data_IF_141585327022
#
_entry.id   IF_141585327022
#
_cell.length_a   1.000
_cell.length_b   1.000
_cell.length_c   1.000
_cell.angle_alpha   90.00
_cell.angle_beta   90.00
_cell.angle_gamma   90.00
#
_symmetry.space_group_name_H-M   'P 1'
#
loop_
_entity.id
_entity.type
_entity.pdbx_description
1 polymer ?
#
# COMPACT_ATOMS: atom_id res chain seq x y z
N UNK A 1 -34.97 -0.71 -23.35
CA UNK A 1 -34.53 0.20 -22.28
C UNK A 1 -32.68 0.43 -23.01
N UNK A 2 -32.98 1.90 -23.21
CA UNK A 2 -31.55 2.50 -23.65
C UNK A 2 -30.25 2.20 -23.54
N UNK A 3 -29.34 1.37 -24.21
CA UNK A 3 -28.38 1.50 -23.38
C UNK A 3 -27.11 2.33 -23.00
N UNK A 4 -27.16 3.04 -24.18
CA UNK A 4 -26.78 4.44 -24.30
C UNK A 4 -27.08 5.32 -22.71
N UNK A 5 -28.16 5.34 -22.34
CA UNK A 5 -28.33 6.23 -21.13
C UNK A 5 -27.65 5.70 -19.87
N UNK A 6 -26.53 5.13 -19.76
CA UNK A 6 -25.80 3.80 -18.71
C UNK A 6 -24.38 3.98 -18.62
N UNK A 7 -24.65 4.37 -19.72
CA UNK A 7 -23.07 4.77 -20.43
C UNK A 7 -21.73 3.41 -20.98
N UNK A 8 -22.84 2.25 -21.67
CA UNK A 8 -22.53 1.41 -21.65
C UNK A 8 -21.52 1.68 -23.42
N UNK A 9 -21.20 2.55 -23.82
CA UNK A 9 -21.02 3.33 -25.35
C UNK A 9 -19.74 4.01 -25.08
N UNK A 10 -19.79 4.70 -23.16
CA UNK A 10 -19.02 5.58 -22.99
C UNK A 10 -17.31 4.89 -23.61
N UNK A 11 -16.47 5.70 -24.11
CA UNK A 11 -15.08 5.65 -24.78
C UNK A 11 -13.87 5.92 -23.17
N UNK A 12 -14.56 6.85 -22.22
CA UNK A 12 -13.98 7.77 -20.91
C UNK A 12 -14.92 7.29 -20.10
N UNK A 13 -14.24 7.73 -18.66
CA UNK A 13 -15.19 7.98 -17.76
C UNK A 13 -16.00 9.07 -17.66
N UNK A 14 -15.58 9.94 -17.96
CA UNK A 14 -16.54 11.62 -18.00
C UNK A 14 -18.00 11.35 -19.04
N UNK A 15 -18.16 10.36 -19.91
CA UNK A 15 -18.70 9.91 -20.84
C UNK A 15 -19.86 8.95 -20.05
N UNK A 16 -19.69 8.55 -18.79
CA UNK A 16 -20.67 7.81 -18.09
C UNK A 16 -21.71 8.87 -17.61
N UNK A 17 -22.78 9.07 -17.73
CA UNK A 17 -23.98 9.38 -17.42
C UNK A 17 -24.52 9.38 -15.59
N UNK A 18 -25.07 10.38 -15.01
CA UNK A 18 -25.48 10.08 -13.84
C UNK A 18 -25.57 8.83 -13.42
N UNK A 19 -27.02 8.35 -14.28
CA UNK A 19 -27.27 7.05 -14.35
C UNK A 19 -26.57 6.10 -13.94
N UNK A 20 -25.12 6.04 -14.95
CA UNK A 20 -24.10 5.09 -14.81
C UNK A 20 -23.83 5.26 -13.71
N UNK A 21 -23.26 6.41 -13.06
CA UNK A 21 -22.66 6.58 -12.33
C UNK A 21 -22.85 6.05 -10.60
N UNK A 22 -24.41 6.33 -10.89
CA UNK A 22 -25.24 5.52 -9.53
C UNK A 22 -25.28 4.40 -9.89
N UNK A 23 -25.21 3.36 -10.70
CA UNK A 23 -24.94 2.21 -10.56
C UNK A 23 -24.03 1.25 -10.47
N UNK A 24 -22.49 2.23 -10.77
CA UNK A 24 -21.34 2.29 -10.11
C UNK A 24 -21.29 2.12 -8.93
N UNK A 25 -21.57 3.64 -8.18
CA UNK A 25 -21.53 3.75 -6.59
C UNK A 25 -22.32 2.57 -5.52
N UNK A 26 -23.15 1.76 -6.70
CA UNK A 26 -24.29 1.02 -5.74
C UNK A 26 -23.32 -0.51 -5.86
N UNK A 27 -22.53 -0.79 -6.98
CA UNK A 27 -22.10 -1.82 -6.90
C UNK A 27 -20.71 -1.67 -5.87
N UNK A 28 -20.07 -1.03 -6.07
CA UNK A 28 -18.79 -0.83 -5.60
C UNK A 28 -19.18 -0.98 -3.46
N UNK A 29 -20.47 -0.20 -3.30
CA UNK A 29 -21.21 -0.57 -2.38
C UNK A 29 -20.67 -2.05 -1.55
N UNK A 30 -21.92 -3.11 -2.53
CA UNK A 30 -21.78 -4.46 -2.88
C UNK A 30 -20.12 -4.91 -2.48
N UNK A 31 -19.32 -4.94 -3.62
CA UNK A 31 -18.42 -5.52 -3.56
C UNK A 31 -17.76 -5.16 -2.21
N UNK A 32 -17.68 -3.91 -1.32
CA UNK A 32 -16.90 -3.82 0.17
C UNK A 32 -17.14 -4.90 1.04
N UNK A 33 -18.24 -5.48 1.06
CA UNK A 33 -18.75 -6.54 1.43
C UNK A 33 -18.59 -7.84 1.05
N UNK A 34 -18.64 -8.09 -0.29
CA UNK A 34 -18.67 -9.36 -0.58
C UNK A 34 -17.35 -9.94 -0.63
N UNK A 35 -16.28 -8.51 -1.03
CA UNK A 35 -14.77 -8.97 -1.11
C UNK A 35 -13.91 -8.91 0.09
N UNK A 36 -14.94 -8.65 1.39
CA UNK A 36 -14.40 -8.51 2.65
C UNK A 36 -13.07 -7.68 2.49
N UNK A 37 -13.10 -6.09 1.84
CA UNK A 37 -12.41 -5.58 1.49
C UNK A 37 -11.41 -4.94 3.09
N UNK A 38 -12.15 -4.87 4.31
CA UNK A 38 -11.79 -4.60 5.62
C UNK A 38 -10.92 -5.75 5.71
N UNK A 39 -11.01 -6.31 5.41
CA UNK A 39 -10.66 -8.11 6.61
C UNK A 39 -8.82 -8.30 5.77
N UNK A 40 -9.78 -7.91 4.11
CA UNK A 40 -8.03 -8.13 3.12
C UNK A 40 -6.76 -6.94 3.74
N UNK A 41 -7.52 -5.43 3.80
CA UNK A 41 -6.82 -4.18 4.45
C UNK A 41 -6.32 -4.65 5.34
N UNK A 42 -6.64 -5.11 6.72
CA UNK A 42 -6.30 -6.01 7.99
C UNK A 42 -4.71 -6.97 7.73
N UNK A 43 -5.47 -7.81 6.92
CA UNK A 43 -4.23 -8.97 6.55
C UNK A 43 -2.84 -7.58 5.43
N UNK A 44 -3.12 -6.83 4.74
CA UNK A 44 -2.00 -6.03 4.41
C UNK A 44 -1.23 -5.05 5.38
N UNK A 45 -2.33 -4.95 6.51
CA UNK A 45 -1.81 -3.90 7.30
C UNK A 45 -0.78 -4.76 8.42
N UNK A 46 -1.27 -5.90 8.70
CA UNK A 46 -0.25 -7.04 9.23
C UNK A 46 0.91 -7.20 8.46
N UNK A 47 1.24 -7.25 7.45
CA UNK A 47 2.69 -7.67 6.66
C UNK A 47 3.11 -5.97 6.24
N UNK A 48 2.78 -4.99 6.73
CA UNK A 48 3.41 -3.72 6.80
C UNK A 48 3.70 -3.43 8.23
N UNK A 49 2.87 -3.79 9.39
CA UNK A 49 3.34 -4.06 10.82
C UNK A 49 4.73 -4.75 10.76
N UNK A 50 4.81 -5.99 10.15
CA UNK A 50 6.02 -7.25 10.05
C UNK A 50 7.06 -6.35 9.47
N UNK A 51 7.06 -5.66 8.89
CA UNK A 51 7.84 -5.25 7.77
C UNK A 51 8.34 -4.02 8.71
N UNK A 52 7.74 -3.22 9.46
CA UNK A 52 8.42 -1.87 10.08
C UNK A 52 9.32 -2.53 11.05
N UNK A 53 9.67 -3.09 11.91
CA UNK A 53 10.88 -3.28 12.88
C UNK A 53 11.79 -3.50 12.41
N UNK A 54 11.79 -4.65 10.97
CA UNK A 54 13.14 -4.69 10.34
C UNK A 54 13.71 -3.09 9.32
N UNK A 55 12.50 -2.86 8.81
CA UNK A 55 13.31 -2.02 7.83
C UNK A 55 13.51 -0.04 8.89
N UNK A 56 13.08 -0.65 10.33
CA UNK A 56 13.48 0.74 11.11
C UNK A 56 15.24 0.10 11.58
N UNK A 57 15.24 -0.84 11.64
CA UNK A 57 16.57 -1.21 11.89
C UNK A 57 17.58 -1.15 10.99
N UNK A 58 17.51 -1.30 9.62
CA UNK A 58 17.67 -0.97 8.16
C UNK A 58 18.28 0.29 8.37
N UNK A 59 17.47 1.11 8.72
CA UNK A 59 17.48 2.77 8.32
C UNK A 59 18.68 3.37 9.91
N UNK A 60 18.64 2.40 11.28
CA UNK A 60 19.54 3.08 12.23
C UNK A 60 20.88 2.32 12.26
N UNK A 61 21.10 1.75 10.99
CA UNK A 61 22.20 0.71 10.49
C UNK A 61 22.65 1.68 9.61
N UNK A 62 21.68 1.68 8.51
CA UNK A 62 22.35 2.84 7.68
C UNK A 62 23.10 4.29 8.12
N UNK A 63 22.16 5.01 8.64
CA UNK A 63 22.92 5.83 9.94
C UNK A 63 24.28 5.96 10.38
N UNK A 64 23.43 4.76 11.25
CA UNK A 64 25.34 4.02 11.80
C UNK A 64 26.66 3.81 11.40
N UNK A 65 26.67 3.73 9.48
CA UNK A 65 27.36 4.00 9.06
C UNK A 65 28.38 4.74 8.29
N UNK A 66 27.35 6.04 8.29
CA UNK A 66 27.51 7.41 7.67
C UNK A 66 28.11 8.71 9.07
N UNK A 67 27.53 8.43 9.96
CA UNK A 67 27.40 9.53 11.19
C UNK A 67 27.77 8.88 12.38
N UNK A 68 29.06 9.54 13.04
CA UNK A 68 29.64 8.84 14.05
C UNK A 68 28.37 8.79 15.35
N UNK A 69 28.79 7.85 16.14
CA UNK A 69 28.36 7.86 17.46
C UNK A 69 27.79 8.43 18.16
N UNK A 70 28.83 9.73 18.24
CA UNK A 70 28.63 10.58 19.08
C UNK A 70 27.58 11.63 18.95
N UNK A 71 27.71 11.93 17.87
CA UNK A 71 26.30 12.89 17.04
C UNK A 71 24.70 12.22 16.82
N UNK A 72 24.92 10.99 18.08
CA UNK A 72 23.70 10.21 17.46
C UNK A 72 22.64 11.26 18.77
N UNK A 73 23.30 11.49 19.91
CA UNK A 73 22.77 11.81 20.69
C UNK A 73 22.17 13.00 20.30
N UNK A 74 22.75 14.18 19.67
CA UNK A 74 22.22 15.50 19.65
C UNK A 74 21.09 15.48 18.71
N UNK A 75 21.06 14.31 17.43
CA UNK A 75 19.90 14.18 16.57
C UNK A 75 18.96 13.13 17.04
N UNK A 76 18.78 12.64 17.89
CA UNK A 76 17.93 12.11 19.25
C UNK A 76 16.97 12.72 19.17
N UNK A 77 17.68 14.11 20.13
CA UNK A 77 16.74 15.26 20.18
C UNK A 77 15.56 16.14 19.31
N UNK A 78 16.27 16.51 18.07
CA UNK A 78 15.81 16.39 16.69
C UNK A 78 14.74 16.10 16.56
N UNK A 79 15.21 14.38 16.39
CA UNK A 79 13.74 13.29 16.22
C UNK A 79 12.62 13.54 17.31
N UNK A 80 12.74 14.18 18.76
CA UNK A 80 12.12 13.67 19.36
C UNK A 80 10.52 14.27 19.55
N UNK A 81 10.97 15.40 19.10
CA UNK A 81 9.82 16.52 18.18
C UNK A 81 8.47 16.24 17.21
N UNK A 82 9.06 15.38 16.35
CA UNK A 82 8.63 14.44 15.58
C UNK A 82 8.35 12.76 15.15
N UNK A 83 8.99 12.18 16.12
CA UNK A 83 8.90 10.53 16.35
C UNK A 83 7.60 10.86 17.52
N UNK A 84 6.24 9.81 17.78
CA UNK A 84 5.80 9.73 18.40
C UNK A 84 6.64 9.12 19.60
N UNK A 85 6.31 9.20 21.28
CA UNK A 85 6.95 9.00 22.24
C UNK A 85 7.41 7.31 22.40
N UNK A 86 6.64 6.33 21.93
CA UNK A 86 6.64 4.40 21.54
C UNK A 86 7.78 4.42 20.92
N UNK A 87 8.17 5.11 19.50
CA UNK A 87 8.88 4.90 18.63
C UNK A 87 10.45 5.84 18.85
N UNK A 88 10.51 6.59 19.87
CA UNK A 88 11.70 6.95 20.34
C UNK A 88 12.30 5.96 21.35
N UNK A 89 11.83 5.10 22.20
CA UNK A 89 12.05 4.22 23.01
C UNK A 89 12.73 2.94 22.32
N UNK A 90 11.99 2.54 20.94
CA UNK A 90 12.59 1.45 19.76
C UNK A 90 14.04 2.34 19.22
N UNK A 91 13.88 3.55 18.70
CA UNK A 91 15.18 3.98 18.28
C UNK A 91 16.10 4.27 19.61
N UNK A 92 16.15 4.68 20.71
CA UNK A 92 17.38 4.80 21.66
C UNK A 92 17.56 3.12 21.96
N UNK A 93 17.02 2.37 21.71
CA UNK A 93 17.13 1.06 21.87
C UNK A 93 18.13 0.46 21.02
N UNK A 94 17.54 1.05 19.58
CA UNK A 94 18.33 0.11 18.37
C UNK A 94 19.89 0.99 18.62
N UNK A 95 19.85 2.04 18.73
CA UNK A 95 20.94 3.30 18.59
C UNK A 95 22.09 2.20 19.81
N UNK A 96 21.55 2.22 21.09
CA UNK A 96 22.51 1.96 21.99
C UNK A 96 23.06 0.45 21.53
N UNK A 97 22.37 -0.31 20.89
CA UNK A 97 22.55 -1.91 20.64
C UNK A 97 23.94 -1.22 19.16
N UNK A 98 23.60 -0.30 18.30
CA UNK A 98 24.41 -0.21 17.05
C UNK A 98 25.87 0.62 17.86
N UNK A 99 25.31 1.19 18.89
CA UNK A 99 26.88 2.02 19.50
C UNK A 99 27.67 0.69 20.47
N UNK A 100 27.67 0.15 21.00
CA UNK A 100 28.36 -1.35 21.53
C UNK A 100 28.74 -2.13 20.45
N UNK A 101 28.26 -1.99 19.59
CA UNK A 101 29.30 -2.59 18.17
C UNK A 101 29.69 -2.56 17.20
N UNK A 102 31.35 -2.87 16.93
CA UNK A 102 32.04 -3.10 15.91
C UNK A 102 31.47 -2.50 14.53
N UNK A 103 32.50 -1.55 13.74
CA UNK A 103 32.02 -0.90 12.59
C UNK A 103 31.76 -2.42 11.51
N UNK A 104 32.57 -3.47 12.06
CA UNK A 104 32.47 -4.82 10.69
C UNK A 104 31.36 -5.65 11.52
N UNK A 105 30.27 -5.73 12.64
CA UNK A 105 29.40 -5.86 13.32
C UNK A 105 28.35 -5.21 12.64
N UNK A 106 28.25 -3.95 12.69
CA UNK A 106 27.77 -2.78 11.79
C UNK A 106 26.70 -3.23 10.19
N UNK A 107 27.77 -3.61 9.63
CA UNK A 107 28.03 -3.65 8.35
C UNK A 107 27.43 -5.22 8.44
N UNK A 108 27.62 -6.18 9.12
CA UNK A 108 26.61 -7.33 8.40
C UNK A 108 25.31 -7.29 9.54
N UNK A 109 25.55 -6.40 10.48
CA UNK A 109 24.02 -6.49 11.02
C UNK A 109 22.98 -5.46 10.06
N UNK A 110 23.73 -4.57 9.07
CA UNK A 110 23.04 -4.05 8.12
C UNK A 110 22.60 -4.90 7.05
N UNK A 111 23.36 -5.87 6.42
CA UNK A 111 22.83 -6.43 5.06
C UNK A 111 21.87 -7.09 5.95
N UNK A 112 21.88 -8.04 6.73
CA UNK A 112 21.01 -8.95 7.46
C UNK A 112 19.42 -8.12 7.36
N UNK A 113 19.76 -7.15 8.38
CA UNK A 113 18.22 -6.11 8.83
C UNK A 113 17.81 -6.09 7.57
N UNK A 114 18.20 -5.27 6.71
CA UNK A 114 18.10 -5.16 5.25
C UNK A 114 17.17 -6.04 4.68
N UNK A 115 17.77 -6.95 4.00
CA UNK A 115 17.52 -8.51 3.53
C UNK A 115 16.16 -8.50 4.25
N UNK A 116 15.90 -8.89 5.88
CA UNK A 116 14.94 -8.95 6.57
C UNK A 116 13.64 -8.00 6.23
N UNK A 117 14.26 -6.58 6.41
CA UNK A 117 13.22 -5.83 5.85
C UNK A 117 12.56 -5.42 4.76
N UNK A 118 13.58 -6.13 3.61
CA UNK A 118 12.81 -6.02 1.67
C UNK A 118 11.87 -7.44 1.53
N UNK A 119 12.38 -8.62 2.37
CA UNK A 119 11.54 -9.30 2.20
C UNK A 119 10.13 -9.35 3.06
N UNK A 120 10.07 -8.51 4.03
CA UNK A 120 8.85 -8.60 4.77
C UNK A 120 8.37 -7.57 3.95
N UNK A 121 8.99 -6.19 3.57
CA UNK A 121 8.06 -5.25 2.79
C UNK A 121 7.61 -5.70 1.59
N UNK A 122 8.59 -6.83 0.76
CA UNK A 122 8.14 -7.51 -0.29
C UNK A 122 6.83 -8.41 0.12
N UNK A 123 6.53 -9.09 0.54
CA UNK A 123 5.36 -9.88 1.30
C UNK A 123 4.29 -8.90 1.39
N UNK A 124 4.33 -7.52 2.24
CA UNK A 124 2.99 -6.79 1.90
C UNK A 124 2.79 -6.17 0.66
N UNK A 125 3.68 -5.94 -0.22
CA UNK A 125 3.29 -5.23 -1.58
C UNK A 125 2.65 -6.65 -1.91
N UNK A 126 2.89 -8.03 -2.17
CA UNK A 126 2.52 -8.96 -2.74
C UNK A 126 1.14 -9.22 -2.02
N UNK A 127 0.66 -8.94 -0.48
CA UNK A 127 -0.49 -9.25 0.17
C UNK A 127 -1.82 -7.87 -0.67
N UNK A 128 -0.74 -6.68 -0.91
CA UNK A 128 -1.31 -5.71 -2.20
C UNK A 128 -2.07 -5.83 -3.25
N UNK A 129 -1.02 -6.58 -4.49
CA UNK A 129 -1.05 -7.00 -5.60
C UNK A 129 -2.84 -8.02 -4.82
N UNK A 130 -2.52 -9.25 -4.29
CA UNK A 130 -3.84 -9.93 -4.29
C UNK A 130 -5.31 -9.27 -3.69
N UNK A 131 -4.84 -7.89 -3.54
CA UNK A 131 -6.19 -7.25 -2.78
C UNK A 131 -6.44 -6.24 -3.93
N UNK A 132 -5.21 -6.36 -5.15
CA UNK A 132 -5.83 -5.76 -6.35
C UNK A 132 -6.48 -6.63 -6.99
N UNK A 133 -5.93 -8.15 -7.26
CA UNK A 133 -6.32 -9.04 -8.13
C UNK A 133 -7.84 -9.41 -7.69
N UNK A 134 -8.38 -9.25 -6.05
CA UNK A 134 -10.02 -9.31 -5.94
C UNK A 134 -10.34 -8.07 -6.46
N UNK A 135 -9.82 -6.79 -6.33
CA UNK A 135 -10.45 -5.57 -6.17
C UNK A 135 -10.94 -5.61 -8.26
N UNK A 136 -10.26 -6.28 -9.11
CA UNK A 136 -10.45 -6.35 -10.50
C UNK A 136 -10.51 -7.67 -10.53
N UNK A 137 -11.52 -8.62 -9.66
CA UNK A 137 -12.01 -9.69 -10.10
C UNK A 137 -10.87 -10.61 -11.03
N UNK A 138 -9.34 -10.43 -10.94
CA UNK A 138 -8.76 -11.30 -11.33
C UNK A 138 -7.85 -12.36 -10.61
N UNK A 139 -7.44 -13.47 -11.48
CA UNK A 139 -6.53 -14.33 -10.48
C UNK A 139 -5.29 -14.45 -10.68
N UNK A 140 -4.27 -14.54 -9.60
CA UNK A 140 -3.06 -14.64 -9.74
C UNK A 140 -2.70 -15.90 -10.67
N UNK A 141 -1.76 -15.33 -11.96
CA UNK A 141 -0.91 -16.30 -12.68
C UNK A 141 0.48 -16.20 -12.77
N UNK A 142 0.69 -15.14 -12.12
CA UNK A 142 2.45 -14.74 -12.49
C UNK A 142 2.75 -15.91 -12.05
N UNK A 143 3.77 -16.41 -12.74
CA UNK A 143 5.05 -17.24 -11.81
C UNK A 143 5.29 -16.81 -10.84
N UNK A 144 5.86 -17.75 -9.31
CA UNK A 144 6.94 -16.83 -8.28
C UNK A 144 7.89 -16.43 -8.66
N UNK A 145 8.77 -16.56 -9.79
CA UNK A 145 9.65 -15.24 -10.06
C UNK A 145 9.40 -14.21 -10.66
N UNK A 146 8.47 -13.88 -11.33
CA UNK A 146 7.92 -13.05 -11.66
C UNK A 146 7.29 -11.87 -10.97
N UNK A 147 6.28 -12.58 -10.26
CA UNK A 147 5.79 -11.99 -9.40
C UNK A 147 6.50 -11.18 -8.23
N UNK A 148 7.80 -12.14 -7.76
CA UNK A 148 8.87 -11.43 -6.53
C UNK A 148 9.62 -10.16 -7.48
N UNK A 149 9.67 -10.72 -8.63
CA UNK A 149 10.34 -9.44 -9.25
C UNK A 149 9.99 -8.23 -9.13
N UNK A 150 8.68 -8.41 -9.78
CA UNK A 150 7.48 -7.16 -9.86
C UNK A 150 7.14 -6.69 -8.52
N UNK A 151 6.47 -7.09 -7.85
CA UNK A 151 6.52 -6.75 -5.87
C UNK A 151 7.77 -6.06 -5.29
N UNK A 152 9.09 -6.60 -5.79
CA UNK A 152 10.05 -6.24 -5.11
C UNK A 152 10.47 -4.80 -5.78
N UNK A 153 10.26 -4.43 -7.48
CA UNK A 153 10.05 -3.00 -8.03
C UNK A 153 9.00 -2.32 -7.04
N UNK A 154 7.84 -2.65 -7.18
CA UNK A 154 7.35 -1.59 -6.50
C UNK A 154 7.81 -1.91 -4.94
N UNK A 155 8.10 -2.40 -4.63
CA UNK A 155 8.47 -2.07 -2.70
C UNK A 155 9.61 -1.14 -2.86
N UNK A 156 10.64 -1.31 -3.91
CA UNK A 156 12.00 -0.78 -3.85
C UNK A 156 11.28 0.96 -4.68
N UNK A 157 10.60 1.19 -5.40
CA UNK A 157 10.18 2.60 -5.83
C UNK A 157 9.35 3.00 -5.11
N UNK A 158 8.13 1.99 -4.42
CA UNK A 158 8.06 2.87 -2.65
C UNK A 158 8.68 3.57 -1.84
N UNK A 159 9.56 2.72 -1.13
CA UNK A 159 10.93 3.20 -0.75
C UNK A 159 11.51 4.09 -0.77
N UNK A 160 11.98 4.39 -2.50
CA UNK A 160 12.25 5.92 -2.98
C UNK A 160 11.38 6.74 -2.97
N UNK A 161 9.63 6.66 -3.59
CA UNK A 161 8.94 7.41 -3.01
C UNK A 161 8.70 8.09 -1.86
N UNK A 162 8.52 7.04 -0.73
CA UNK A 162 8.96 7.77 0.52
C UNK A 162 9.73 8.77 0.86
N UNK A 163 11.20 8.43 1.11
CA UNK A 163 12.49 8.92 0.66
C UNK A 163 12.12 10.53 0.15
N UNK A 164 11.74 10.54 -1.19
CA UNK A 164 11.34 11.90 -1.53
C UNK A 164 10.42 12.68 -1.21
N UNK A 165 9.01 12.12 -0.50
CA UNK A 165 7.97 12.85 0.12
C UNK A 165 8.23 13.21 1.39
N UNK A 166 9.36 12.50 2.23
CA UNK A 166 10.02 13.21 3.46
C UNK A 166 11.21 14.03 3.25
N UNK A 167 11.73 13.96 1.82
CA UNK A 167 12.69 14.84 1.46
C UNK A 167 11.95 16.22 1.13
N UNK A 168 11.22 16.77 0.86
CA UNK A 168 10.31 17.47 0.07
C UNK A 168 9.46 18.09 1.61
N UNK A 169 8.98 17.56 2.06
CA UNK A 169 8.33 17.78 3.93
C UNK A 169 9.43 18.26 4.55
N UNK A 170 10.65 17.80 4.73
CA UNK A 170 11.91 17.88 5.53
C UNK A 170 12.80 19.25 5.19
N UNK A 171 12.97 18.83 3.81
CA UNK A 171 14.26 19.87 3.69
C UNK A 171 13.64 21.29 2.76
N UNK A 172 12.38 21.32 2.21
CA UNK A 172 12.23 22.22 1.74
C UNK A 172 11.99 23.46 2.90
N UNK A 173 11.28 23.24 4.14
CA UNK A 173 10.83 24.44 4.93
C UNK A 173 12.09 24.72 5.44
N UNK A 174 13.12 23.80 5.79
CA UNK A 174 14.60 23.78 6.20
C UNK A 174 15.54 25.09 5.36
N UNK A 175 15.31 24.51 4.34
CA UNK A 175 16.26 25.76 3.16
C UNK A 175 15.46 26.89 2.99
N UNK A 176 14.46 26.88 2.98
CA UNK A 176 13.20 28.51 2.72
C UNK A 176 13.45 29.06 4.28
N UNK A 177 13.94 28.60 5.45
CA UNK A 177 13.85 28.93 6.99
C UNK A 177 15.43 29.90 6.72
N UNK A 178 16.73 28.96 5.97
CA UNK A 178 17.77 29.84 5.93
C UNK A 178 18.08 30.96 4.84
N UNK A 179 17.16 30.58 3.83
CA UNK A 179 17.53 31.33 2.67
C UNK A 179 16.77 32.82 2.55
N UNK A 180 15.49 32.81 3.53
CA UNK A 180 15.07 34.19 4.24
C UNK A 180 14.83 34.42 2.75
N UNK A 181 13.88 33.95 1.78
CA UNK A 181 12.93 34.61 0.83
C UNK A 181 11.69 35.37 0.93
N UNK A 182 11.89 36.41 0.31
CA UNK A 182 10.27 37.03 0.64
C UNK A 182 8.97 36.34 0.59
N UNK A 183 7.91 36.62 1.37
CA UNK A 183 7.03 35.81 1.49
C UNK A 183 6.19 35.38 0.39
N UNK A 184 6.13 36.03 -0.72
CA UNK A 184 5.38 35.45 -1.80
C UNK A 184 6.19 34.50 -2.46
N UNK A 185 7.70 34.17 -2.71
CA UNK A 185 8.02 33.32 -2.66
C UNK A 185 8.08 31.71 -1.92
N UNK A 186 8.05 32.11 -0.50
CA UNK A 186 7.73 31.00 0.20
C UNK A 186 6.79 30.63 0.01
N UNK A 187 5.63 30.84 -0.47
CA UNK A 187 4.48 31.00 -0.43
C UNK A 187 4.47 29.78 -1.59
N UNK A 188 5.05 30.39 -3.22
CA UNK A 188 5.04 29.35 -4.37
C UNK A 188 5.51 28.24 -3.98
N UNK A 189 6.50 27.95 -3.30
CA UNK A 189 7.69 26.99 -3.19
C UNK A 189 6.90 25.95 -2.12
N UNK A 190 6.06 26.78 -1.27
CA UNK A 190 5.19 25.51 -0.35
C UNK A 190 3.92 24.99 -0.84
N UNK A 191 3.29 25.92 -1.37
CA UNK A 191 2.07 25.54 -2.73
C UNK A 191 2.55 24.38 -3.64
N UNK A 192 4.03 24.52 -4.02
CA UNK A 192 4.25 23.30 -5.59
C UNK A 192 5.17 22.15 -4.81
N UNK A 193 5.14 22.36 -3.46
CA UNK A 193 5.84 21.25 -2.69
C UNK A 193 4.62 20.18 -2.51
N UNK A 194 3.27 20.64 -1.49
CA UNK A 194 2.31 19.92 -1.81
C UNK A 194 1.32 19.66 -3.17
N UNK A 195 2.09 20.77 -4.28
CA UNK A 195 1.13 20.18 -5.64
C UNK A 195 2.32 18.60 -5.82
N UNK A 196 3.77 18.69 -5.47
CA UNK A 196 4.45 17.82 -5.97
C UNK A 196 4.48 16.47 -5.41
N UNK A 197 4.40 16.29 -4.04
CA UNK A 197 3.83 15.55 -2.92
C UNK A 197 2.36 14.51 -3.53
N UNK A 198 1.02 15.48 -3.97
CA UNK A 198 0.30 14.94 -4.85
C UNK A 198 0.58 13.94 -5.66
N UNK A 199 0.79 14.46 -6.71
CA UNK A 199 1.97 14.10 -8.17
C UNK A 199 2.19 12.92 -7.96
N UNK A 200 3.06 12.74 -6.66
CA UNK A 200 4.36 11.50 -6.29
C UNK A 200 3.18 10.18 -5.82
N UNK A 201 2.29 10.83 -5.02
CA UNK A 201 1.59 9.95 -4.28
C UNK A 201 0.41 9.74 -5.46
N UNK A 202 -0.06 10.26 -6.68
CA UNK A 202 -1.16 9.75 -7.40
C UNK A 202 -0.54 9.01 -8.59
N UNK A 203 0.99 9.30 -8.81
CA UNK A 203 1.66 8.24 -9.57
C UNK A 203 1.63 7.02 -9.00
N UNK A 204 2.07 7.00 -7.61
CA UNK A 204 2.57 5.68 -6.73
C UNK A 204 1.00 4.69 -6.93
N UNK A 205 0.07 5.38 -6.93
CA UNK A 205 -1.11 4.67 -6.81
C UNK A 205 -1.74 4.28 -7.91
N UNK A 206 -2.07 5.29 -9.19
CA UNK A 206 -2.15 4.85 -10.24
C UNK A 206 -0.85 3.94 -11.03
N UNK A 207 0.45 3.56 -10.60
CA UNK A 207 0.88 2.32 -10.80
C UNK A 207 0.47 1.39 -9.87
N UNK A 208 0.21 1.48 -8.85
CA UNK A 208 -0.40 0.13 -8.53
C UNK A 208 -1.85 -0.31 -9.00
N UNK A 209 -2.55 0.50 -9.27
CA UNK A 209 -4.17 -0.02 -10.27
C UNK A 209 -3.92 -0.49 -11.49
N UNK A 210 -2.36 0.27 -12.07
CA UNK A 210 -2.19 -0.41 -13.71
C UNK A 210 -1.66 -1.70 -13.49
N UNK A 211 -0.48 -1.91 -12.75
CA UNK A 211 0.49 -3.27 -13.07
C UNK A 211 0.39 -3.98 -11.41
N UNK A 212 -0.35 -3.71 -10.78
CA UNK A 212 -0.52 -4.71 -9.45
C UNK A 212 -1.27 -5.62 -9.58
N UNK A 213 -2.91 -5.54 -10.29
CA UNK A 213 -3.30 -6.83 -11.07
C UNK A 213 -2.71 -7.00 -11.97
N UNK A 214 -2.84 -8.83 -11.81
CA UNK A 214 -2.59 -9.79 -12.91
C UNK A 214 -3.58 -9.91 -14.11
N UNK A 215 -3.62 -8.84 -14.55
CA UNK A 215 -4.10 -8.44 -15.90
C UNK A 215 -3.71 -7.63 -17.59
N UNK A 216 -4.23 -7.62 -18.22
CA UNK A 216 -3.91 -6.72 -19.27
C UNK A 216 -4.33 -5.26 -18.67
N UNK A 217 -2.85 -4.49 -19.04
CA UNK A 217 -2.85 -3.10 -18.57
C UNK A 217 -4.15 -2.01 -19.28
N UNK A 218 -4.68 -1.40 -18.50
CA UNK A 218 -5.93 -0.68 -18.02
C UNK A 218 -5.36 0.75 -19.10
N UNK A 219 -6.16 1.17 -19.95
CA UNK A 219 -5.41 2.76 -20.36
C UNK A 219 -5.83 3.54 -18.75
N UNK A 220 -4.92 4.87 -19.27
CA UNK A 220 -5.04 5.37 -17.88
C UNK A 220 -6.13 6.01 -17.33
N UNK A 221 -6.92 6.58 -18.27
CA UNK A 221 -8.24 7.56 -17.90
C UNK A 221 -9.12 6.57 -17.53
N UNK A 222 -8.95 5.25 -17.50
CA UNK A 222 -10.08 4.43 -16.54
C UNK A 222 -9.53 3.93 -15.03
N UNK A 223 -8.15 4.36 -14.73
CA UNK A 223 -7.36 4.50 -13.70
C UNK A 223 -7.24 5.27 -12.41
N UNK A 224 -7.94 7.02 -13.36
CA UNK A 224 -7.44 7.92 -13.09
C UNK A 224 -9.10 8.53 -11.81
N UNK A 225 -9.96 8.06 -12.04
CA UNK A 225 -10.96 8.25 -11.46
C UNK A 225 -10.55 7.66 -9.70
N UNK A 226 -10.36 6.41 -9.24
CA UNK A 226 -10.00 5.97 -8.60
C UNK A 226 -8.95 6.12 -7.58
N UNK A 227 -7.93 6.41 -8.43
CA UNK A 227 -6.58 7.17 -7.96
C UNK A 227 -6.53 8.72 -7.62
N UNK A 228 -7.46 9.36 -8.27
CA UNK A 228 -7.69 11.13 -7.56
C UNK A 228 -8.52 10.82 -5.92
N UNK A 229 -9.82 9.91 -6.21
CA UNK A 229 -10.53 9.73 -4.82
C UNK A 229 -9.74 9.25 -4.01
N UNK A 230 -8.84 7.79 -4.24
CA UNK A 230 -8.05 7.39 -3.31
C UNK A 230 -7.06 8.48 -2.87
N UNK A 231 -6.08 9.43 -3.28
CA UNK A 231 -5.62 10.37 -2.74
C UNK A 231 -6.39 11.44 -1.84
N UNK A 232 -7.35 11.63 -2.70
CA UNK A 232 -8.37 13.01 -2.00
C UNK A 232 -8.84 12.18 -0.30
N UNK A 233 -9.54 10.98 0.12
CA UNK A 233 -9.75 10.23 0.53
C UNK A 233 -8.95 9.82 1.54
N UNK A 234 -7.83 9.54 1.22
CA UNK A 234 -6.78 9.21 2.46
C UNK A 234 -6.01 11.19 3.02
N UNK A 235 -5.80 11.59 2.07
CA UNK A 235 -5.84 13.06 2.60
C UNK A 235 -6.56 13.79 3.74
N UNK A 236 -7.88 13.63 3.26
CA UNK A 236 -8.77 13.89 4.28
C UNK A 236 -9.33 12.84 5.40
N UNK A 237 -8.96 11.74 5.63
CA UNK A 237 -8.89 10.43 6.54
C UNK A 237 -7.78 11.26 7.20
N UNK A 238 -6.53 11.18 6.98
CA UNK A 238 -5.44 11.80 7.62
C UNK A 238 -5.25 12.75 8.28
N UNK A 239 -5.76 13.38 8.03
CA UNK A 239 -6.69 15.01 8.57
C UNK A 239 -7.35 15.02 9.67
N UNK A 240 -8.21 14.59 9.18
CA UNK A 240 -9.25 13.78 10.38
C UNK A 240 -8.50 13.05 11.88
N UNK A 241 -7.89 12.06 11.14
CA UNK A 241 -7.20 11.06 12.01
C UNK A 241 -6.30 11.90 12.80
N UNK A 242 -5.30 12.52 12.40
CA UNK A 242 -4.88 13.84 13.39
C UNK A 242 -5.58 14.60 13.70
N UNK A 243 -6.77 15.29 13.69
CA UNK A 243 -7.38 16.06 14.54
C UNK A 243 -7.90 15.08 15.62
N UNK A 244 -8.68 14.01 15.19
CA UNK A 244 -8.85 12.93 16.37
C UNK A 244 -8.03 12.37 17.45
N UNK A 245 -6.71 12.26 16.96
CA UNK A 245 -5.31 12.05 18.19
C UNK A 245 -5.12 12.70 18.59
N UNK A 246 -5.07 14.50 18.27
CA UNK A 246 -4.70 15.56 18.87
C UNK A 246 -5.81 16.00 20.17
N UNK A 247 -6.94 15.75 20.04
CA UNK A 247 -8.07 15.94 20.74
C UNK A 247 -8.84 14.70 21.64
N UNK A 248 -8.63 14.02 21.34
CA UNK A 248 -9.19 12.40 22.00
C UNK A 248 -7.84 11.63 22.83
N UNK A 249 -6.80 11.76 22.64
CA UNK A 249 -5.50 11.73 22.70
C UNK A 249 -5.48 10.77 24.38
N UNK A 250 -6.47 10.28 25.29
CA UNK A 250 -6.61 9.60 26.53
C UNK A 250 -6.31 8.15 25.98
N UNK A 251 -5.77 8.11 25.01
CA UNK A 251 -5.63 6.90 24.33
C UNK A 251 -3.79 6.25 25.01
N UNK A 252 -3.16 7.00 24.92
CA UNK A 252 -2.13 6.95 26.36
C UNK A 252 -2.32 6.88 27.81
N UNK A 253 -3.19 7.40 28.13
CA UNK A 253 -3.66 7.23 29.80
C UNK A 253 -3.75 5.53 30.02
N UNK A 254 -4.63 5.32 29.32
CA UNK A 254 -5.17 3.52 28.47
C UNK A 254 -4.22 2.87 28.66
N UNK A 255 -3.43 3.29 27.07
CA UNK A 255 -2.80 2.13 26.61
C UNK A 255 -0.98 2.32 26.67
N UNK A 256 -0.74 3.16 27.30
CA UNK A 256 0.82 3.70 27.08
C UNK A 256 0.86 3.60 25.75
N UNK A 257 2.60 3.31 25.73
CA UNK A 257 3.11 3.24 24.29
C UNK A 257 2.20 2.19 23.09
N UNK A 258 1.56 1.57 23.64
CA UNK A 258 0.83 0.67 22.58
C UNK A 258 -0.34 1.65 21.92
N UNK A 259 -0.65 2.74 22.89
CA UNK A 259 -1.76 3.88 22.16
C UNK A 259 -1.43 4.26 20.49
N UNK A 260 -0.07 4.40 20.07
CA UNK A 260 0.68 5.02 19.48
C UNK A 260 0.35 3.77 18.33
N UNK A 261 1.24 2.72 18.62
CA UNK A 261 0.79 1.88 17.61
C UNK A 261 -0.38 1.74 17.14
N UNK A 262 -1.49 0.97 18.16
CA UNK A 262 -2.81 0.88 17.60
C UNK A 262 -3.16 2.19 16.71
N UNK A 263 -2.86 3.48 16.86
CA UNK A 263 -3.38 4.58 16.63
C UNK A 263 -2.95 4.35 14.49
N UNK A 264 -1.28 4.10 14.78
CA UNK A 264 -0.62 3.75 13.50
C UNK A 264 -1.26 2.82 12.40
N UNK A 265 -1.79 1.84 13.18
CA UNK A 265 -2.03 0.60 12.49
C UNK A 265 -3.48 0.83 11.89
N UNK A 266 -4.67 1.46 12.77
CA UNK A 266 -5.97 1.55 12.31
C UNK A 266 -5.41 2.71 11.24
N UNK A 267 -4.68 3.84 11.21
CA UNK A 267 -4.32 4.70 10.01
C UNK A 267 -3.95 4.16 8.79
N UNK A 268 -2.84 2.85 9.18
CA UNK A 268 -2.63 2.35 7.86
C UNK A 268 -3.81 1.19 7.19
N UNK A 269 -4.56 0.54 8.26
CA UNK A 269 -5.97 -0.35 7.91
C UNK A 269 -6.70 0.85 7.32
N UNK A 270 -7.13 2.00 7.27
CA UNK A 270 -7.93 2.93 6.57
C UNK A 270 -6.98 3.09 5.22
N UNK A 271 -5.87 3.89 5.23
CA UNK A 271 -5.43 3.99 4.23
C UNK A 271 -5.36 3.14 3.26
N UNK A 272 -5.06 1.40 3.73
CA UNK A 272 -5.25 0.21 2.73
C UNK A 272 -6.51 -0.10 1.86
N UNK A 273 -7.70 0.26 3.24
CA UNK A 273 -9.23 0.01 2.80
C UNK A 273 -9.89 1.48 1.32
N UNK A 274 -9.12 2.51 1.75
CA UNK A 274 -9.44 3.64 0.80
C UNK A 274 -8.55 3.17 -0.32
N UNK A 275 -7.66 2.86 -1.07
CA UNK A 275 -6.69 2.23 -1.90
C UNK A 275 -7.37 1.35 -2.67
N UNK A 276 -7.95 -0.18 -1.78
CA UNK A 276 -8.78 -1.29 -1.86
C UNK A 276 -10.14 -0.74 -2.92
N UNK A 277 -11.15 0.03 -2.10
CA UNK A 277 -12.20 0.94 -2.70
C UNK A 277 -11.89 1.88 -4.19
N UNK A 278 -10.80 2.08 -4.16
CA UNK A 278 -10.17 2.88 -5.13
C UNK A 278 -10.30 2.04 -6.46
N UNK A 279 -9.90 1.10 -6.02
CA UNK A 279 -9.44 -0.08 -7.33
C UNK A 279 -10.83 -0.73 -7.62
N UNK A 280 -11.73 -1.10 -7.03
CA UNK A 280 -13.40 -1.39 -7.04
C UNK A 280 -13.94 0.03 -7.56
N UNK A 281 -13.57 0.86 -7.48
CA UNK A 281 -14.28 2.09 -8.50
C UNK A 281 -13.90 1.70 -9.85
N UNK A 282 -12.05 1.87 -10.08
CA UNK A 282 -11.76 1.56 -11.29
C UNK A 282 -12.60 0.51 -12.02
N UNK A 283 -12.74 -0.64 -11.39
CA UNK A 283 -13.03 -2.12 -11.98
C UNK A 283 -14.50 -1.75 -12.14
N UNK A 284 -15.22 -1.27 -11.44
CA UNK A 284 -16.66 -1.17 -11.56
C UNK A 284 -16.58 -0.22 -12.90
N UNK A 285 -16.38 1.01 -13.12
CA UNK A 285 -15.94 1.72 -14.05
C UNK A 285 -16.11 1.21 -15.44
N UNK A 286 -14.82 0.32 -15.70
CA UNK A 286 -14.35 -0.62 -16.64
C UNK A 286 -15.21 -1.66 -17.16
N UNK A 287 -16.52 -2.32 -16.04
CA UNK A 287 -17.59 -3.02 -16.57
C UNK A 287 -18.76 -2.41 -16.75
N UNK A 288 -18.67 -1.29 -16.71
CA UNK A 288 -20.09 -0.11 -16.81
C UNK A 288 -20.11 -0.30 -18.43
N UNK A 289 -18.64 -0.17 -19.01
CA UNK A 289 -18.37 0.18 -20.83
C UNK A 289 -18.73 -1.13 -21.43
N UNK A 290 -19.12 -1.46 -22.78
CA UNK A 290 -18.54 -2.46 -23.61
C UNK A 290 -17.32 -2.31 -24.50
N UNK A 291 -16.73 -0.68 -24.41
CA UNK A 291 -15.51 -0.51 -24.87
C UNK A 291 -14.06 -1.34 -24.62
N UNK A 292 -13.52 -1.72 -25.42
CA UNK A 292 -12.44 -1.99 -24.96
C UNK A 292 -11.68 -1.12 -24.18
N UNK A 293 -11.16 -1.08 -22.71
CA UNK A 293 -10.73 -0.73 -22.01
C UNK A 293 -9.46 -0.32 -21.56
N UNK A 294 -8.71 -1.81 -22.66
CA UNK A 294 -7.22 -1.99 -21.99
C UNK A 294 -6.37 -1.14 -23.10
N UNK A 295 -5.09 -1.39 -23.15
CA UNK A 295 -3.88 -0.44 -24.15
C UNK A 295 -4.21 -1.49 -25.15
N UNK A 296 -3.52 -0.22 -26.29
CA UNK A 296 -4.10 -1.09 -27.83
C UNK A 296 -2.93 -1.89 -28.28
N UNK A 297 -3.28 -2.96 -29.04
CA UNK A 297 -4.24 -2.93 -29.95
C UNK A 297 -5.81 -3.08 -29.46
N UNK A 298 -6.97 -2.35 -30.01
CA UNK A 298 -7.72 -3.02 -29.54
C UNK A 298 -8.49 -4.45 -29.96
N UNK A 299 -8.81 -4.77 -28.70
CA UNK A 299 -9.64 -6.36 -28.30
C UNK A 299 -11.02 -6.67 -28.87
N UNK A 300 -11.60 -8.01 -28.99
CA UNK A 300 -12.73 -7.72 -29.17
C UNK A 300 -13.27 -8.54 -27.73
N UNK A 301 -14.51 -8.48 -27.34
CA UNK A 301 -14.68 -9.05 -26.02
C UNK A 301 -14.94 -10.07 -25.62
N UNK A 302 -14.06 -10.88 -24.59
CA UNK A 302 -13.82 -11.89 -24.37
C UNK A 302 -12.22 -12.37 -24.39
N UNK A 303 -11.18 -11.58 -25.43
CA UNK A 303 -10.07 -11.79 -25.76
C UNK A 303 -9.04 -10.28 -25.23
N UNK A 304 -9.29 -9.49 -24.29
CA UNK A 304 -8.66 -8.65 -23.51
C UNK A 304 -7.80 -8.98 -22.61
N UNK A 305 -7.88 -9.96 -22.12
CA UNK A 305 -7.22 -10.39 -21.40
C UNK A 305 -7.24 -9.78 -19.77
N UNK A 306 -8.08 -9.38 -19.58
CA UNK A 306 -8.62 -8.31 -18.45
C UNK A 306 -10.41 -8.76 -18.14
N UNK A 307 -10.46 -9.79 -16.76
CA UNK A 307 -12.03 -9.55 -16.44
C UNK A 307 -12.91 -8.77 -16.54
N UNK A 308 -12.48 -7.55 -15.89
CA UNK A 308 -13.63 -6.56 -15.66
C UNK A 308 -13.72 -5.44 -17.36
N UNK A 309 -12.84 -6.30 -18.51
CA UNK A 309 -13.07 -5.13 -19.64
C UNK A 309 -13.28 -6.00 -20.36
N UNK A 310 -13.36 -7.69 -20.02
CA UNK A 310 -14.19 -8.77 -21.22
C UNK A 310 -15.48 -8.72 -20.84
N UNK A 311 -16.07 -8.44 -19.44
CA UNK A 311 -17.40 -8.54 -18.86
C UNK A 311 -18.07 -7.17 -18.74
N UNK A 312 -19.81 -6.91 -19.12
CA UNK A 312 -20.51 -5.77 -19.00
C UNK A 312 -21.49 -6.26 -17.97
N UNK A 313 -21.56 -5.39 -17.03
CA UNK A 313 -22.13 -5.01 -15.79
C UNK A 313 -23.82 -5.29 -16.10
N UNK A 314 -24.43 -6.75 -15.63
CA UNK A 314 -26.29 -6.69 -16.00
C UNK A 314 -26.53 -7.63 -17.05
N UNK A 315 -25.01 -7.80 -18.28
CA UNK A 315 -25.34 -9.24 -19.44
C UNK A 315 -25.42 -10.46 -18.35
N UNK A 316 -26.22 -11.39 -19.12
CA UNK A 316 -26.83 -12.65 -18.44
C UNK A 316 -25.04 -13.27 -18.27
N UNK A 317 -24.52 -12.86 -18.68
CA UNK A 317 -22.67 -13.82 -18.89
C UNK A 317 -22.12 -13.00 -17.93
N UNK A 318 -22.49 -12.26 -17.19
CA UNK A 318 -21.57 -11.31 -16.04
C UNK A 318 -22.21 -11.62 -14.86
N UNK A 319 -23.41 -11.91 -14.93
CA UNK A 319 -24.24 -12.93 -13.50
C UNK A 319 -24.18 -14.65 -13.39
N UNK A 320 -23.64 -15.01 -14.63
CA UNK A 320 -23.08 -16.46 -14.73
C UNK A 320 -21.88 -16.57 -14.72
N UNK A 321 -21.11 -15.72 -14.64
CA UNK A 321 -19.16 -15.25 -14.55
C UNK A 321 -19.10 -15.04 -12.84
N UNK A 322 -20.15 -14.37 -12.42
CA UNK A 322 -19.86 -13.74 -10.77
C UNK A 322 -20.61 -14.84 -10.25
N UNK A 323 -21.63 -16.10 -10.75
CA UNK A 323 -22.38 -16.88 -10.48
C UNK A 323 -21.40 -18.27 -11.11
N UNK A 324 -20.59 -18.01 -11.09
CA UNK A 324 -19.72 -19.68 -11.90
C UNK A 324 -19.99 -20.43 -10.35
N UNK A 325 -20.34 -21.79 -11.04
CA UNK A 325 -20.90 -22.17 -9.50
C UNK A 325 -19.95 -23.19 -9.24
N UNK A 326 -18.33 -22.43 -9.38
CA UNK A 326 -17.46 -23.21 -8.25
C UNK A 326 -17.51 -22.47 -7.09
N UNK A 327 -18.27 -22.23 -6.30
CA UNK A 327 -18.73 -22.45 -5.11
C UNK A 327 -19.07 -23.51 -4.43
N UNK A 328 -19.17 -24.85 -4.83
CA UNK A 328 -19.36 -26.07 -4.93
C UNK A 328 -17.97 -26.49 -4.88
N UNK A 329 -16.78 -26.07 -5.69
CA UNK A 329 -15.55 -26.74 -5.45
C UNK A 329 -14.85 -25.53 -4.45
N UNK A 330 -15.60 -24.69 -4.27
CA UNK A 330 -15.05 -23.79 -2.80
C UNK A 330 -15.01 -24.64 -1.61
N UNK A 331 -15.78 -25.32 -1.24
CA UNK A 331 -16.42 -26.22 -0.37
C UNK A 331 -15.54 -27.69 0.01
N UNK A 332 -14.63 -28.15 -1.27
CA UNK A 332 -14.23 -29.03 -0.89
C UNK A 332 -12.67 -29.41 -0.92
N UNK A 333 -11.96 -27.82 -1.79
CA UNK A 333 -10.87 -27.87 -1.98
C UNK A 333 -9.72 -27.33 -0.49
N UNK A 334 -9.55 -28.60 -0.03
CA UNK A 334 -8.02 -27.87 0.85
C UNK A 334 -7.52 -26.63 0.35
N UNK A 335 -7.26 -26.11 1.54
CA UNK A 335 -6.63 -24.37 1.16
C UNK A 335 -5.62 -25.18 0.36
N UNK A 336 -5.10 -24.99 -0.94
CA UNK A 336 -3.77 -25.08 -1.58
C UNK A 336 -2.85 -24.19 -0.94
N UNK A 337 -1.92 -24.74 0.13
CA UNK A 337 -0.76 -24.00 0.41
C UNK A 337 -0.41 -22.87 -0.47
N UNK A 338 -0.83 -22.11 -1.10
CA UNK A 338 -0.21 -20.45 -1.51
C UNK A 338 1.43 -20.38 -1.43
N UNK A 339 2.40 -20.68 -2.27
CA UNK A 339 3.91 -20.32 -2.80
C UNK A 339 4.28 -19.23 -1.73
N UNK A 340 3.36 -18.25 -1.34
CA UNK A 340 3.37 -17.01 -0.39
C UNK A 340 3.18 -17.73 1.12
N UNK A 341 2.68 -18.56 1.61
CA UNK A 341 2.22 -19.51 2.74
C UNK A 341 3.46 -19.89 2.94
N UNK A 342 4.13 -20.78 2.49
CA UNK A 342 5.29 -21.50 2.47
C UNK A 342 6.65 -20.61 2.77
N UNK A 343 6.52 -19.87 1.91
CA UNK A 343 7.74 -18.29 2.28
C UNK A 343 7.61 -18.18 4.08
N UNK A 344 6.54 -18.02 4.50
CA UNK A 344 6.29 -17.45 5.87
C UNK A 344 6.82 -18.87 6.59
N UNK A 345 6.15 -19.80 6.33
CA UNK A 345 6.08 -20.97 7.05
C UNK A 345 7.61 -21.52 7.66
N UNK A 346 8.78 -21.58 6.32
CA UNK A 346 9.95 -21.67 6.53
C UNK A 346 10.49 -21.37 7.57
N UNK A 347 10.96 -19.29 6.97
CA UNK A 347 11.61 -18.97 8.59
C UNK A 347 11.12 -19.17 9.71
N UNK A 348 9.95 -19.20 9.95
CA UNK A 348 9.44 -19.89 11.36
C UNK A 348 10.10 -20.98 11.67
N UNK A 349 9.50 -22.01 11.19
CA UNK A 349 9.86 -23.34 11.12
C UNK A 349 11.94 -23.54 11.79
N UNK A 350 12.54 -22.45 10.80
CA UNK A 350 13.74 -22.63 11.52
C UNK A 350 14.05 -22.07 12.79
N UNK A 351 13.65 -20.96 13.02
CA UNK A 351 13.52 -19.79 13.56
C UNK A 351 13.25 -20.66 15.36
N UNK A 352 11.94 -21.51 15.00
CA UNK A 352 11.23 -22.65 16.07
C UNK A 352 12.49 -23.65 16.49
N UNK A 353 12.91 -24.11 15.55
CA UNK A 353 14.01 -25.17 15.43
C UNK A 353 15.55 -24.54 16.17
N UNK A 354 15.66 -23.62 15.74
CA UNK A 354 17.26 -23.21 16.47
C UNK A 354 16.84 -22.31 17.72
N UNK A 355 15.87 -22.05 18.63
CA UNK A 355 15.56 -22.02 19.38
C UNK A 355 15.06 -23.40 19.95
N UNK A 356 14.47 -24.29 20.14
CA UNK A 356 14.64 -25.60 20.44
C UNK A 356 15.89 -26.21 20.60
N UNK A 357 16.51 -25.76 19.74
CA UNK A 357 17.97 -26.49 19.87
C UNK A 357 19.02 -25.42 20.98
N UNK A 358 18.99 -24.43 21.37
CA UNK A 358 19.39 -23.88 22.03
C UNK A 358 18.66 -23.99 23.51
N UNK A 359 17.77 -24.15 23.81
CA UNK A 359 17.29 -24.98 25.04
C UNK A 359 17.28 -26.29 25.14
N UNK A 360 17.83 -27.39 24.47
CA UNK A 360 18.41 -28.53 25.05
C UNK A 360 19.84 -28.39 25.07
N UNK A 361 20.23 -27.27 24.82
CA UNK A 361 22.22 -27.66 25.19
C UNK A 361 22.32 -26.07 26.41
N UNK A 362 20.81 -26.21 27.43
CA UNK A 362 21.18 -25.31 28.73
C UNK A 362 20.21 -26.64 29.34
#
# INVERSE_FOLDING_TARGET
MNQSSRGRDAAKPSEIPARGWKEILWRVYGEISEDRVMLIAAGVTYYLLLAMVPGLSALISIYGLFFDPASIQDHTQMLSGIVPGGGMEILEEQMERLASGGRTTLGLTFAISLAIALWSANAGMKSLFEAMNVAYEENETRGFAKLTATSLAFTLSGIVGIICMIGVVVVVPGVLNLIGLGSATEWLIRIGSYVLLFVIASLAIAALFRWGPDRANAKWQWITPGTILSVFVILAVSALFSWYVANFGSYNETYGSLGALIGFLTWIWLAVTILIVGGELNSEMELQTARDTTTPPESAMGSRGATVADTVAGTPEAGDMAASPDTSARRGTRPRLSAGNLAFAVPAALLLAFLERRSRQR
#
